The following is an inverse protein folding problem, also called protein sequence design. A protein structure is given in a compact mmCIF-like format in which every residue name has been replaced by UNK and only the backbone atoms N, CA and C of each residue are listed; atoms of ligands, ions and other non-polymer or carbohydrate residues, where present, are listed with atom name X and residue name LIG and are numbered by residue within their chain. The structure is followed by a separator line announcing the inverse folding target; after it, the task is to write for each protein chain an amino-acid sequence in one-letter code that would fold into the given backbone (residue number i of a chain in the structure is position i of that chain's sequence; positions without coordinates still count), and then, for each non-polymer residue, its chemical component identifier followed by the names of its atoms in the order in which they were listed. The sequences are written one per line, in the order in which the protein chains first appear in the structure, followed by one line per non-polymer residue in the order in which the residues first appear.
data_IF_436980345593
#
_entry.id   IF_436980345593
#
_cell.length_a   1.000
_cell.length_b   1.000
_cell.length_c   1.000
_cell.angle_alpha   90.00
_cell.angle_beta   90.00
_cell.angle_gamma   90.00
#
_symmetry.space_group_name_H-M   'P 1'
#
loop_
_entity.id
_entity.type
_entity.pdbx_description
1 polymer ?
#
# COMPACT_ATOMS: atom_id res chain seq x y z
N UNK A 1 6.82 17.39 5.06
CA UNK A 1 6.29 16.36 4.49
C UNK A 1 5.07 16.54 5.16
N UNK A 2 4.02 16.75 4.63
CA UNK A 2 2.71 17.18 5.66
C UNK A 2 1.97 15.17 6.50
N UNK A 3 2.15 14.88 7.03
CA UNK A 3 1.93 13.11 7.59
C UNK A 3 0.62 13.25 7.45
N UNK A 4 0.27 12.11 7.13
CA UNK A 4 -0.82 11.33 6.60
C UNK A 4 -2.12 11.09 8.05
N UNK A 5 -2.58 11.25 7.85
CA UNK A 5 -4.22 11.10 9.05
C UNK A 5 -4.43 9.93 8.94
N UNK A 6 -5.06 9.48 10.00
CA UNK A 6 -5.58 8.30 9.91
C UNK A 6 -7.09 7.95 9.21
N UNK A 7 -7.16 9.34 8.98
CA UNK A 7 -9.02 9.21 8.23
C UNK A 7 -8.42 9.88 6.51
N UNK A 8 -8.00 10.32 6.24
CA UNK A 8 -6.94 10.29 4.87
C UNK A 8 -6.55 8.70 4.26
N UNK A 9 -6.16 8.01 5.63
CA UNK A 9 -5.73 6.35 5.20
C UNK A 9 -6.56 5.92 5.27
N UNK A 10 -7.60 5.70 6.05
CA UNK A 10 -8.91 4.76 6.13
C UNK A 10 -10.21 5.52 4.45
N UNK A 11 -9.87 6.67 4.37
CA UNK A 11 -9.85 7.12 2.74
C UNK A 11 -9.66 6.55 2.10
N UNK A 12 -8.24 6.62 1.73
CA UNK A 12 -7.30 6.01 0.59
C UNK A 12 -7.43 4.56 0.52
N UNK A 13 -7.56 3.96 1.91
CA UNK A 13 -7.90 2.36 1.95
C UNK A 13 -8.79 2.26 1.13
N UNK A 14 -9.98 2.53 1.46
CA UNK A 14 -11.20 2.49 0.81
C UNK A 14 -11.42 2.58 -1.06
N UNK A 15 -10.93 3.79 -1.25
CA UNK A 15 -10.75 4.38 -2.39
C UNK A 15 -10.08 3.37 -3.11
N UNK A 16 -8.82 2.21 -2.80
CA UNK A 16 -7.95 1.44 -3.32
C UNK A 16 -8.58 0.12 -3.72
N UNK A 17 -9.84 -0.13 -2.92
CA UNK A 17 -10.55 -1.87 -3.01
C UNK A 17 -11.30 -1.02 -3.77
N UNK A 18 -11.67 0.11 -4.18
CA UNK A 18 -12.92 0.40 -5.05
C UNK A 18 -12.42 0.17 -6.47
N UNK A 19 -10.81 0.98 -6.42
CA UNK A 19 -10.38 0.89 -8.11
C UNK A 19 -9.54 -0.30 -8.66
N UNK A 20 -9.65 -1.26 -7.55
CA UNK A 20 -8.80 -2.41 -7.98
C UNK A 20 -9.73 -3.41 -9.09
N UNK A 21 -10.43 -3.35 -9.09
CA UNK A 21 -11.28 -4.24 -9.72
C UNK A 21 -11.41 -2.96 -11.24
N UNK A 22 -11.40 -1.74 -10.88
CA UNK A 22 -11.67 -1.35 -12.47
C UNK A 22 -10.31 -0.75 -13.28
N UNK A 23 -9.14 -1.60 -13.09
CA UNK A 23 -7.95 -1.24 -13.74
C UNK A 23 -7.43 -3.03 -13.71
N UNK A 24 -7.03 -2.85 -14.50
CA UNK A 24 -5.94 -4.04 -15.16
C UNK A 24 -4.82 -3.92 -15.77
N UNK A 25 -3.73 -4.98 -16.25
CA UNK A 25 -2.82 -4.73 -16.71
C UNK A 25 -2.97 -3.65 -18.51
N UNK A 26 -3.69 -4.08 -18.58
CA UNK A 26 -3.67 -3.32 -19.70
C UNK A 26 -4.30 -1.83 -19.88
N UNK A 27 -4.82 -1.71 -18.24
CA UNK A 27 -5.43 0.28 -18.61
C UNK A 27 -4.34 1.14 -18.87
N UNK A 28 -3.99 2.12 -19.14
CA UNK A 28 -2.80 2.79 -19.62
C UNK A 28 -2.51 3.28 -18.79
N UNK A 29 -1.65 4.07 -17.92
CA UNK A 29 -0.94 4.69 -17.01
C UNK A 29 -1.09 6.09 -17.10
N UNK A 30 -2.17 6.51 -17.98
CA UNK A 30 -2.76 7.68 -18.30
C UNK A 30 -3.66 7.78 -17.72
N UNK A 31 -4.94 6.50 -17.54
CA UNK A 31 -6.04 6.31 -17.40
C UNK A 31 -6.58 7.07 -16.01
N UNK A 32 -8.14 7.76 -15.97
CA UNK A 32 -7.83 8.29 -14.34
C UNK A 32 -7.98 7.37 -13.24
N UNK A 33 -8.26 6.11 -13.65
CA UNK A 33 -8.54 5.24 -12.63
C UNK A 33 -7.58 4.42 -11.78
N UNK A 34 -6.07 4.42 -12.90
CA UNK A 34 -4.90 4.02 -12.80
C UNK A 34 -4.12 5.58 -11.92
N UNK A 35 -3.95 6.56 -12.46
CA UNK A 35 -3.62 7.68 -11.97
C UNK A 35 -3.77 7.77 -10.36
N UNK A 36 -5.42 7.47 -10.44
CA UNK A 36 -6.20 7.70 -8.58
C UNK A 36 -5.34 6.80 -7.76
N UNK A 37 -5.71 5.15 -8.48
CA UNK A 37 -5.14 4.38 -7.55
C UNK A 37 -3.67 4.62 -7.22
N UNK A 38 -2.63 4.83 -7.95
CA UNK A 38 -1.32 5.29 -7.80
C UNK A 38 -1.55 6.30 -7.02
N UNK A 39 -2.04 7.68 -6.69
CA UNK A 39 -2.36 8.54 -5.64
C UNK A 39 -2.57 7.84 -4.38
N UNK A 40 -3.30 7.11 -4.39
CA UNK A 40 -4.05 6.58 -2.68
C UNK A 40 -3.23 5.37 -2.41
N UNK A 41 -3.05 4.40 -3.45
CA UNK A 41 -1.69 3.52 -3.14
C UNK A 41 -0.33 4.42 -2.26
N UNK A 42 0.04 5.83 -3.16
CA UNK A 42 0.82 6.31 -2.04
C UNK A 42 0.34 6.85 -0.79
N UNK A 43 -0.91 7.32 -0.22
CA UNK A 43 -1.05 7.66 0.90
C UNK A 43 -1.34 6.56 1.50
N UNK A 44 -1.45 5.51 1.21
CA UNK A 44 -2.03 4.32 2.14
C UNK A 44 -0.22 4.09 2.92
N UNK A 45 0.66 3.68 1.15
CA UNK A 45 2.38 3.57 1.66
C UNK A 45 2.52 4.36 2.95
N UNK A 46 2.43 5.83 2.99
CA UNK A 46 2.94 6.39 3.54
C UNK A 46 2.58 6.24 4.68
N UNK A 47 1.65 6.25 5.31
CA UNK A 47 1.05 5.95 6.79
C UNK A 47 1.12 4.58 7.31
N UNK A 48 1.52 3.90 6.63
CA UNK A 48 1.64 2.23 6.60
C UNK A 48 3.39 2.50 7.15
N UNK A 49 4.03 2.95 5.97
CA UNK A 49 5.76 2.84 6.39
C UNK A 49 6.27 3.93 7.79
N UNK A 50 5.19 4.60 8.57
CA UNK A 50 5.54 5.38 9.31
C UNK A 50 4.98 4.62 11.15
N UNK A 51 3.26 4.29 10.61
CA UNK A 51 3.04 3.66 11.72
C UNK A 51 2.43 1.77 11.74
N UNK A 52 2.69 1.12 10.82
CA UNK A 52 2.98 -0.12 10.57
C UNK A 52 4.52 -1.00 9.49
N UNK A 53 6.08 -0.20 10.20
CA UNK A 53 7.17 -0.68 9.83
C UNK A 53 7.57 -1.94 9.80
N UNK A 54 7.62 -2.46 8.30
CA UNK A 54 7.93 -3.95 7.99
C UNK A 54 8.96 -4.01 8.88
N UNK A 55 8.96 -4.39 10.07
CA UNK A 55 10.40 -5.36 11.05
C UNK A 55 10.95 -6.29 9.91
N UNK A 56 12.37 -5.99 9.69
CA UNK A 56 13.01 -7.20 9.00
C UNK A 56 12.79 -8.38 10.10
N UNK A 57 12.82 -9.82 9.44
CA UNK A 57 12.54 -10.80 10.44
C UNK A 57 14.12 -11.29 10.85
N UNK A 58 14.43 -11.01 12.45
CA UNK A 58 15.61 -11.12 12.93
C UNK A 58 16.00 -12.72 12.26
N UNK A 59 17.80 -12.56 12.22
CA UNK A 59 18.20 -13.74 11.36
C UNK A 59 17.35 -14.92 12.55
N UNK A 60 17.17 -15.01 13.50
CA UNK A 60 16.35 -16.10 14.52
C UNK A 60 15.44 -16.68 13.59
N UNK A 61 14.68 -15.89 13.48
CA UNK A 61 13.30 -15.80 12.64
C UNK A 61 14.02 -16.57 11.16
N UNK A 62 14.30 -16.35 10.41
CA UNK A 62 14.91 -17.28 8.80
C UNK A 62 15.18 -18.54 9.30
N UNK A 63 16.05 -19.29 10.51
CA UNK A 63 16.59 -20.34 10.80
C UNK A 63 15.49 -21.23 11.40
N UNK A 64 14.31 -21.03 11.97
CA UNK A 64 13.02 -21.83 11.77
C UNK A 64 12.34 -22.11 10.52
N UNK A 65 12.44 -20.98 9.65
CA UNK A 65 11.51 -21.89 8.19
C UNK A 65 12.63 -22.56 7.27
N UNK A 66 13.71 -22.76 7.01
CA UNK A 66 14.63 -23.43 6.57
C UNK A 66 15.09 -24.37 7.07
N UNK A 67 14.35 -24.99 8.43
CA UNK A 67 14.63 -26.20 8.75
C UNK A 67 13.90 -27.19 8.88
N UNK A 68 12.56 -27.80 7.28
CA UNK A 68 11.75 -28.33 7.33
C UNK A 68 12.10 -29.01 5.50
#
# INVERSE_FOLDING_TARGET
MNKVTKEQYEFALARVEMLLPLVDDNTPANDKNAVELTVMSDIVIAYEKEHYPIEKPTVAELDYFAGY
#
